data_IF_069639414118
#
_entry.id   IF_069639414118
#
_cell.length_a   1.000
_cell.length_b   1.000
_cell.length_c   1.000
_cell.angle_alpha   90.00
_cell.angle_beta   90.00
_cell.angle_gamma   90.00
#
_symmetry.space_group_name_H-M   'P 1'
#
loop_
_entity.id
_entity.type
_entity.pdbx_description
1 polymer ?
#
# COMPACT_ATOMS: atom_id res chain seq x y z
N UNK A 1 -4.19 22.04 10.13
CA UNK A 1 -5.15 21.40 8.66
C UNK A 1 -6.43 21.63 8.55
N UNK A 2 -6.97 22.37 7.38
CA UNK A 2 -8.51 22.52 7.61
C UNK A 2 -9.11 21.49 8.02
N UNK A 3 -10.78 21.89 7.98
CA UNK A 3 -11.76 20.61 8.65
C UNK A 3 -12.25 20.08 7.34
N UNK A 4 -12.52 20.82 6.18
CA UNK A 4 -12.58 20.29 5.02
C UNK A 4 -11.76 19.13 4.33
N UNK A 5 -10.47 19.30 4.32
CA UNK A 5 -9.62 18.68 3.74
C UNK A 5 -9.22 17.34 4.90
N UNK A 6 -9.47 17.38 5.98
CA UNK A 6 -9.46 16.16 7.04
C UNK A 6 -10.62 15.49 7.20
N UNK A 7 -12.22 15.78 6.48
CA UNK A 7 -12.89 15.47 6.41
C UNK A 7 -13.15 14.60 5.04
N UNK A 8 -12.94 14.90 3.73
CA UNK A 8 -12.13 14.48 2.74
C UNK A 8 -11.40 12.84 2.88
N UNK A 9 -10.43 13.04 3.78
CA UNK A 9 -8.97 11.96 4.03
C UNK A 9 -10.17 11.11 4.83
N UNK A 10 -11.05 11.24 6.11
CA UNK A 10 -11.87 10.59 6.54
C UNK A 10 -12.63 9.84 5.63
N UNK A 11 -13.28 10.57 4.95
CA UNK A 11 -14.21 9.77 3.77
C UNK A 11 -13.39 8.19 2.95
N UNK A 12 -12.06 9.02 2.78
CA UNK A 12 -11.19 7.23 2.00
C UNK A 12 -10.13 6.59 2.99
N UNK A 13 -11.04 5.11 3.64
CA UNK A 13 -9.96 4.87 4.50
C UNK A 13 -8.23 4.50 4.07
N UNK A 14 -8.02 4.72 2.41
CA UNK A 14 -6.76 4.67 2.06
C UNK A 14 -5.91 5.69 2.54
N UNK A 15 -6.59 6.84 2.27
CA UNK A 15 -6.03 8.03 2.35
C UNK A 15 -5.74 8.38 4.23
N UNK A 16 -6.38 7.67 5.02
CA UNK A 16 -6.72 8.01 6.53
C UNK A 16 -5.10 6.90 6.89
N UNK A 17 -5.33 5.98 6.25
CA UNK A 17 -3.92 5.14 6.67
C UNK A 17 -2.37 5.99 6.15
N UNK A 18 -2.72 6.34 4.95
CA UNK A 18 -1.64 6.89 4.17
C UNK A 18 -0.94 7.96 5.08
N UNK A 19 -1.87 9.32 5.90
CA UNK A 19 -1.72 10.24 5.91
C UNK A 19 -0.74 9.89 7.65
N UNK A 20 -1.50 8.71 8.19
CA UNK A 20 -0.88 7.60 9.48
C UNK A 20 0.84 7.28 9.13
N UNK A 21 1.22 6.81 7.85
CA UNK A 21 2.03 6.39 7.81
C UNK A 21 3.29 7.22 6.80
N UNK A 22 2.29 8.62 6.60
CA UNK A 22 3.55 9.36 6.07
C UNK A 22 2.98 10.73 6.53
N UNK A 23 3.52 11.03 8.38
CA UNK A 23 3.11 12.02 8.56
C UNK A 23 3.84 13.30 8.16
N UNK A 24 5.04 13.24 7.01
CA UNK A 24 4.86 14.80 6.57
C UNK A 24 4.07 15.40 5.81
N UNK A 25 3.08 14.77 5.33
CA UNK A 25 1.75 15.33 4.70
C UNK A 25 0.74 15.52 5.24
N UNK A 26 0.85 14.93 6.73
CA UNK A 26 -0.17 16.06 7.43
C UNK A 26 0.09 17.49 8.04
N UNK A 27 1.70 17.63 8.04
CA UNK A 27 2.58 18.39 8.42
C UNK A 27 2.03 19.62 6.70
N UNK A 28 1.97 18.86 5.67
CA UNK A 28 2.07 19.70 4.19
C UNK A 28 0.40 20.40 4.21
N UNK A 29 -0.59 19.19 4.03
CA UNK A 29 -1.64 20.14 4.21
C UNK A 29 -2.13 20.85 5.46
N UNK A 30 -1.25 20.32 6.58
CA UNK A 30 -1.76 22.04 7.66
C UNK A 30 -1.49 23.27 7.09
N UNK A 31 -0.42 23.57 6.36
CA UNK A 31 0.26 24.42 5.89
C UNK A 31 -0.35 25.12 4.60
N UNK A 32 -0.63 23.64 3.86
CA UNK A 32 -0.81 23.99 1.81
C UNK A 32 -1.91 22.98 1.76
N UNK A 33 -3.18 23.54 2.18
CA UNK A 33 -4.50 22.80 2.09
C UNK A 33 -4.68 22.76 0.71
N UNK A 34 -4.21 23.20 -0.40
CA UNK A 34 -4.26 22.85 -1.78
C UNK A 34 -3.74 21.98 -2.36
N UNK A 35 -2.88 21.26 -1.35
CA UNK A 35 -1.95 19.79 -2.09
C UNK A 35 -2.70 19.06 -2.14
N UNK A 36 -3.81 18.67 -1.50
CA UNK A 36 -4.58 17.59 -1.50
C UNK A 36 -4.81 16.82 -2.74
N UNK A 37 -4.80 17.31 -4.06
CA UNK A 37 -4.64 16.45 -5.05
C UNK A 37 -2.96 15.78 -4.97
N UNK A 38 -2.27 16.28 -4.72
CA UNK A 38 -0.76 15.89 -5.08
C UNK A 38 -0.80 14.93 -3.91
N UNK A 39 -1.27 14.91 -2.51
CA UNK A 39 -1.92 13.83 -1.21
C UNK A 39 -2.35 12.54 -2.39
N UNK A 40 -3.31 13.05 -2.55
CA UNK A 40 -4.07 11.37 -3.64
C UNK A 40 -3.41 10.86 -4.28
N UNK A 41 -2.55 11.61 -5.32
CA UNK A 41 -1.61 10.91 -6.26
C UNK A 41 -0.93 10.30 -5.40
N UNK A 42 0.10 10.76 -4.72
CA UNK A 42 1.32 9.94 -3.70
C UNK A 42 0.83 9.03 -2.70
N UNK A 43 -0.34 9.25 -2.51
CA UNK A 43 -1.44 8.06 -1.73
C UNK A 43 -0.86 6.45 -2.67
N UNK A 44 -1.51 6.94 -3.86
CA UNK A 44 -1.96 6.28 -5.06
C UNK A 44 -0.45 5.10 -5.71
N UNK A 45 0.50 6.23 -5.69
CA UNK A 45 1.89 5.69 -6.09
C UNK A 45 2.09 4.89 -4.98
N UNK A 46 1.87 5.57 -3.57
CA UNK A 46 2.65 4.60 -2.44
C UNK A 46 2.29 2.81 -2.09
N UNK A 47 0.44 3.00 -2.14
CA UNK A 47 -0.04 1.67 -1.56
C UNK A 47 -0.06 0.70 -3.17
N UNK A 48 0.85 1.35 -4.75
CA UNK A 48 0.75 0.45 -5.52
C UNK A 48 -0.63 -0.48 -5.52
N UNK A 49 -1.62 0.72 -6.05
CA UNK A 49 -2.20 -0.16 -7.10
C UNK A 49 -1.88 -0.44 -8.72
N UNK A 50 -0.32 -0.61 -8.69
CA UNK A 50 0.54 -1.07 -9.62
C UNK A 50 0.35 -2.69 -9.04
N UNK A 51 0.45 -3.21 -9.79
CA UNK A 51 0.28 -4.96 -9.06
C UNK A 51 1.62 -5.99 -8.94
N UNK A 52 2.47 -4.94 -8.50
CA UNK A 52 3.91 -5.96 -8.72
C UNK A 52 4.23 -6.98 -7.21
N UNK A 53 3.67 -5.91 -5.98
CA UNK A 53 3.90 -6.82 -4.56
C UNK A 53 2.95 -7.50 -4.02
N UNK A 54 2.11 -7.61 -4.80
CA UNK A 54 0.93 -8.75 -4.22
C UNK A 54 1.41 -9.91 -5.22
N UNK A 55 1.75 -9.84 -6.36
CA UNK A 55 2.85 -11.41 -6.93
C UNK A 55 4.02 -11.32 -6.76
N UNK A 56 4.72 -10.61 -6.13
CA UNK A 56 5.87 -11.03 -5.30
C UNK A 56 5.21 -12.42 -4.37
N UNK A 57 4.47 -11.86 -3.30
CA UNK A 57 3.47 -13.12 -2.09
C UNK A 57 3.42 -14.05 -2.67
N UNK A 58 2.51 -14.33 -3.67
CA UNK A 58 2.19 -15.35 -4.86
C UNK A 58 3.21 -15.88 -5.13
N UNK A 59 3.92 -15.26 -5.56
CA UNK A 59 4.89 -15.88 -6.62
C UNK A 59 5.85 -17.02 -5.55
N UNK A 60 6.44 -16.31 -4.20
CA UNK A 60 7.05 -16.74 -3.69
C UNK A 60 6.17 -18.17 -2.78
N UNK A 61 4.75 -18.09 -2.45
CA UNK A 61 4.09 -18.91 -1.80
C UNK A 61 4.12 -20.16 -3.38
N UNK A 62 4.14 -19.83 -4.53
CA UNK A 62 4.26 -21.01 -5.66
C UNK A 62 5.43 -21.87 -5.42
N UNK A 63 6.61 -20.93 -5.67
CA UNK A 63 8.04 -21.26 -5.11
C UNK A 63 8.33 -22.56 -4.19
N UNK A 64 7.60 -22.12 -3.23
CA UNK A 64 7.95 -23.32 -1.79
C UNK A 64 7.38 -24.10 -1.77
N UNK A 65 5.91 -23.65 -2.50
CA UNK A 65 5.27 -24.96 -2.76
C UNK A 65 5.86 -26.27 -3.83
N UNK A 66 6.26 -25.73 -4.90
CA UNK A 66 7.08 -26.89 -5.65
C UNK A 66 8.14 -27.21 -5.21
N UNK A 67 8.90 -26.95 -4.81
CA UNK A 67 10.13 -27.06 -4.15
C UNK A 67 9.34 -28.62 -3.25
N UNK A 68 8.66 -28.11 -2.12
CA UNK A 68 7.90 -29.36 -0.93
C UNK A 68 7.13 -30.45 -1.60
N UNK A 69 6.86 -30.27 -3.42
CA UNK A 69 6.21 -31.02 -3.96
C UNK A 69 7.52 -31.85 -4.34
N UNK A 70 8.42 -31.56 -5.04
CA UNK A 70 9.92 -31.78 -5.30
C UNK A 70 10.29 -32.87 -4.25
N UNK A 71 10.25 -32.29 -3.47
CA UNK A 71 10.71 -33.10 -1.86
C UNK A 71 10.06 -34.18 -1.70
N UNK A 72 8.92 -34.40 -2.10
CA UNK A 72 7.89 -35.48 -1.22
C UNK A 72 7.76 -36.52 -2.37
N UNK A 73 8.17 -36.11 -3.71
CA UNK A 73 8.68 -37.18 -5.36
C UNK A 73 10.02 -38.11 -5.01
N UNK A 74 11.12 -37.32 -4.22
CA UNK A 74 12.14 -37.89 -3.94
C UNK A 74 12.13 -38.67 -2.92
N UNK A 75 11.16 -38.39 -1.62
CA UNK A 75 11.13 -39.28 -0.43
C UNK A 75 10.13 -40.56 -0.75
N UNK A 76 9.54 -40.96 -2.28
CA UNK A 76 8.45 -41.62 -2.28
C UNK A 76 9.35 -42.93 -3.38
N UNK A 77 10.58 -42.77 -3.84
CA UNK A 77 11.38 -43.78 -4.63
C UNK A 77 12.51 -44.54 -4.01
#
# INVERSE_FOLDING_TARGET
MRKEVMQYIRTKKMLQSFIREQPRWYRLLSRYPHKLPSFELEAMHYYEQTIPHKVEKIAHSLQMASLMLHMFQTLRD
#
